data_IF_829163560946
#
_entry.id   IF_829163560946
#
_cell.length_a   1.000
_cell.length_b   1.000
_cell.length_c   1.000
_cell.angle_alpha   90.00
_cell.angle_beta   90.00
_cell.angle_gamma   90.00
#
_symmetry.space_group_name_H-M   'P 1'
#
loop_
_entity.id
_entity.type
_entity.pdbx_description
1 polymer ?
#
# COMPACT_ATOMS: atom_id res chain seq x y z
N UNK A 1 -6.96 1.56 -25.82
CA UNK A 1 -8.09 2.16 -27.15
C UNK A 1 -7.44 2.75 -28.07
N UNK A 2 -8.01 2.80 -29.08
CA UNK A 2 -7.13 3.82 -30.15
C UNK A 2 -7.49 5.26 -30.21
N UNK A 3 -6.71 6.21 -30.48
CA UNK A 3 -7.01 7.72 -30.96
C UNK A 3 -8.32 7.92 -31.54
N UNK A 4 -7.87 7.54 -32.43
CA UNK A 4 -8.89 7.95 -33.21
C UNK A 4 -10.57 7.81 -32.46
N UNK A 5 -10.89 6.63 -32.02
CA UNK A 5 -12.17 5.88 -30.87
C UNK A 5 -12.09 7.35 -29.88
N UNK A 6 -10.97 7.68 -29.21
CA UNK A 6 -11.38 8.56 -28.43
C UNK A 6 -11.21 10.19 -28.53
N UNK A 7 -10.83 10.76 -29.89
CA UNK A 7 -11.21 11.85 -30.22
C UNK A 7 -12.81 11.74 -30.98
N UNK A 8 -12.89 10.52 -31.49
CA UNK A 8 -14.43 10.88 -31.85
C UNK A 8 -15.46 10.48 -30.99
N UNK A 9 -15.60 10.09 -29.78
CA UNK A 9 -16.55 10.25 -27.83
C UNK A 9 -16.36 11.44 -27.37
N UNK A 10 -15.24 12.37 -27.75
CA UNK A 10 -15.06 13.50 -27.43
C UNK A 10 -16.01 14.51 -28.31
N UNK A 11 -15.82 14.71 -29.48
CA UNK A 11 -16.26 15.22 -30.08
C UNK A 11 -17.81 15.26 -30.29
N UNK A 12 -18.53 13.85 -30.28
CA UNK A 12 -19.75 13.83 -29.45
C UNK A 12 -20.55 13.63 -28.56
N UNK A 13 -19.54 14.46 -27.62
CA UNK A 13 -20.05 14.65 -26.20
C UNK A 13 -19.95 13.61 -25.16
N UNK A 14 -19.68 12.45 -25.86
CA UNK A 14 -19.76 11.02 -24.98
C UNK A 14 -18.82 10.69 -23.49
N UNK A 15 -18.81 12.17 -22.95
CA UNK A 15 -18.00 11.92 -21.88
C UNK A 15 -17.78 10.99 -20.77
N UNK A 16 -18.92 10.83 -20.38
CA UNK A 16 -18.96 9.82 -19.04
C UNK A 16 -18.95 8.31 -19.32
N UNK A 17 -19.29 8.36 -20.84
CA UNK A 17 -18.71 7.00 -21.57
C UNK A 17 -17.24 6.25 -21.50
N UNK A 18 -16.74 7.56 -22.15
CA UNK A 18 -15.31 7.54 -22.41
C UNK A 18 -14.33 7.54 -21.40
N UNK A 19 -14.96 8.14 -20.17
CA UNK A 19 -14.72 7.76 -18.50
C UNK A 19 -14.73 6.35 -17.91
N UNK A 20 -15.71 5.72 -18.04
CA UNK A 20 -16.07 4.22 -18.24
C UNK A 20 -15.09 3.55 -18.58
N UNK A 21 -14.94 3.42 -20.21
CA UNK A 21 -14.05 2.20 -20.99
C UNK A 21 -12.91 3.05 -20.55
N UNK A 22 -12.14 3.84 -20.12
CA UNK A 22 -10.79 4.25 -19.71
C UNK A 22 -10.53 3.70 -18.31
N UNK A 23 -11.57 3.96 -17.12
CA UNK A 23 -11.56 3.38 -16.24
C UNK A 23 -11.24 1.95 -16.16
N UNK A 24 -11.87 1.11 -16.88
CA UNK A 24 -12.21 0.25 -17.28
C UNK A 24 -10.95 -0.73 -17.97
N UNK A 25 -9.89 0.04 -18.82
CA UNK A 25 -8.74 0.01 -19.34
C UNK A 25 -7.79 -0.11 -18.48
N UNK A 26 -7.60 0.96 -17.45
CA UNK A 26 -6.78 1.48 -16.30
C UNK A 26 -7.09 -0.19 -15.36
N UNK A 27 -7.98 -0.49 -15.07
CA UNK A 27 -8.14 -1.44 -14.08
C UNK A 27 -7.24 -2.80 -14.73
N UNK A 28 -8.00 -3.14 -16.04
CA UNK A 28 -7.51 -4.32 -16.27
C UNK A 28 -6.07 -4.15 -16.88
N UNK A 29 -5.44 -3.11 -16.90
CA UNK A 29 -4.04 -2.87 -17.20
C UNK A 29 -3.12 -3.33 -15.68
N UNK A 30 -3.67 -2.55 -14.73
CA UNK A 30 -3.10 -2.77 -13.49
C UNK A 30 -3.16 -4.32 -12.98
N UNK A 31 -4.43 -4.79 -13.39
CA UNK A 31 -4.66 -6.35 -12.61
C UNK A 31 -3.41 -7.00 -13.75
N UNK A 32 -3.27 -6.70 -14.58
CA UNK A 32 -2.79 -8.10 -15.72
C UNK A 32 -0.59 -7.78 -15.35
N UNK A 33 -0.58 -6.85 -14.89
CA UNK A 33 0.85 -6.40 -14.05
C UNK A 33 1.16 -8.05 -13.21
N UNK A 34 2.32 -8.61 -13.69
CA UNK A 34 3.04 -9.50 -12.97
C UNK A 34 4.28 -8.85 -11.71
N UNK A 35 3.87 -8.98 -10.46
CA UNK A 35 5.21 -8.05 -9.96
C UNK A 35 6.30 -9.00 -10.00
N UNK A 36 7.62 -8.43 -10.53
CA UNK A 36 8.65 -8.87 -10.28
C UNK A 36 9.50 -8.30 -9.51
N UNK A 37 10.94 -9.33 -9.37
CA UNK A 37 11.91 -8.33 -9.02
C UNK A 37 12.36 -6.99 -8.72
N UNK A 38 12.22 -6.83 -10.19
CA UNK A 38 12.27 -5.20 -11.19
C UNK A 38 11.39 -4.11 -10.35
N UNK A 39 10.05 -4.41 -10.32
CA UNK A 39 8.68 -4.08 -9.64
C UNK A 39 9.47 -3.62 -8.16
N UNK A 40 9.39 -4.42 -7.37
CA UNK A 40 9.53 -4.77 -6.15
C UNK A 40 10.89 -3.99 -5.74
N UNK A 41 12.12 -4.20 -6.42
CA UNK A 41 13.46 -3.03 -5.87
C UNK A 41 12.89 -1.73 -5.97
N UNK A 42 12.12 -1.46 -7.31
CA UNK A 42 11.77 -0.13 -7.80
C UNK A 42 10.86 0.39 -6.52
N UNK A 43 9.67 -0.36 -5.58
CA UNK A 43 9.08 -0.60 -4.97
C UNK A 43 9.92 0.36 -3.51
N UNK A 44 11.21 -0.80 -2.95
CA UNK A 44 12.08 -0.55 -2.14
C UNK A 44 12.63 0.61 -2.22
N UNK A 45 13.33 1.42 -3.23
CA UNK A 45 13.94 2.61 -3.76
C UNK A 45 12.71 3.71 -3.36
N UNK A 46 11.46 3.52 -3.55
CA UNK A 46 10.13 4.15 -3.55
C UNK A 46 9.60 4.73 -1.98
N UNK A 47 9.90 3.52 -1.04
CA UNK A 47 9.76 3.76 0.23
C UNK A 47 9.79 4.74 1.15
N UNK A 48 10.58 5.38 0.93
CA UNK A 48 11.58 6.26 1.90
C UNK A 48 11.57 7.67 0.86
N UNK A 49 10.90 7.36 -0.07
CA UNK A 49 10.35 8.81 -0.53
C UNK A 49 9.23 9.28 -0.26
N UNK A 50 9.16 10.40 0.28
CA UNK A 50 8.19 11.39 1.30
C UNK A 50 8.22 11.05 2.00
N UNK A 51 9.27 11.01 2.82
CA UNK A 51 9.59 10.75 4.38
C UNK A 51 10.33 12.11 5.12
N UNK A 52 9.66 12.36 6.08
CA UNK A 52 10.49 13.66 6.18
C UNK A 52 10.52 13.67 7.72
N UNK A 53 11.28 12.73 8.04
CA UNK A 53 11.91 12.33 9.56
C UNK A 53 13.68 12.51 9.42
N UNK A 54 13.43 13.08 10.92
CA UNK A 54 15.01 13.47 11.42
C UNK A 54 15.41 12.15 11.81
N UNK A 55 14.86 11.05 11.77
CA UNK A 55 14.84 10.05 12.73
C UNK A 55 15.23 9.09 11.74
N UNK A 56 17.22 8.28 11.66
CA UNK A 56 17.30 7.67 10.48
C UNK A 56 16.92 6.75 10.24
N UNK A 57 16.60 5.90 11.30
CA UNK A 57 15.85 4.06 10.62
C UNK A 57 14.73 4.48 9.95
N UNK A 58 13.79 5.49 10.13
CA UNK A 58 13.17 5.90 8.61
C UNK A 58 13.64 6.41 7.39
N UNK A 59 14.77 6.23 7.05
CA UNK A 59 15.62 6.80 5.69
C UNK A 59 15.93 5.98 5.30
N UNK A 60 16.69 4.78 5.75
CA UNK A 60 17.00 3.39 5.42
C UNK A 60 16.82 2.00 5.80
N UNK A 61 16.47 1.13 4.61
CA UNK A 61 16.49 -0.35 5.34
C UNK A 61 17.36 -1.01 6.19
N UNK A 62 17.47 -1.80 7.00
CA UNK A 62 17.99 -2.51 7.79
C UNK A 62 17.79 -3.64 7.86
N UNK A 63 19.13 -4.56 6.65
CA UNK A 63 19.39 -5.91 6.34
C UNK A 63 19.16 -6.97 8.04
N UNK A 64 19.44 -8.26 8.17
CA UNK A 64 19.26 -9.40 8.60
C UNK A 64 18.35 -9.29 10.17
N UNK A 65 17.40 -8.72 9.94
CA UNK A 65 15.77 -8.53 10.90
C UNK A 65 15.56 -9.91 11.18
N UNK A 66 15.55 -10.36 12.39
CA UNK A 66 14.88 -11.77 12.78
C UNK A 66 13.75 -12.11 13.20
N UNK A 67 12.51 -12.75 12.12
CA UNK A 67 11.38 -12.42 12.62
C UNK A 67 10.93 -14.05 12.36
N UNK A 68 10.18 -14.64 13.59
CA UNK A 68 9.51 -16.34 13.58
C UNK A 68 10.69 -16.90 13.02
N UNK A 69 12.11 -16.84 13.37
CA UNK A 69 13.23 -17.95 12.96
C UNK A 69 13.53 -17.09 11.55
N UNK A 70 13.02 -16.34 10.56
CA UNK A 70 13.32 -15.90 9.42
C UNK A 70 13.94 -14.75 9.23
N UNK A 71 14.92 -14.77 8.17
CA UNK A 71 16.02 -13.69 8.34
C UNK A 71 15.34 -12.48 6.97
N UNK A 72 14.74 -11.18 7.30
CA UNK A 72 14.07 -9.64 6.20
C UNK A 72 15.04 -8.76 6.26
N UNK A 73 15.26 -7.87 5.29
CA UNK A 73 15.37 -6.86 5.17
C UNK A 73 14.25 -6.25 5.76
N UNK A 74 14.13 -4.88 6.80
CA UNK A 74 13.16 -4.06 7.20
C UNK A 74 13.18 -2.89 6.54
N UNK A 75 11.89 -2.30 6.07
CA UNK A 75 11.48 -1.24 5.17
C UNK A 75 10.70 -0.81 6.86
N UNK A 76 10.55 0.67 7.63
CA UNK A 76 9.81 1.05 8.70
C UNK A 76 10.05 2.74 8.35
N UNK A 77 8.86 3.11 8.45
CA UNK A 77 8.81 4.71 9.08
C UNK A 77 7.70 4.82 9.96
N UNK A 78 7.06 6.11 10.53
CA UNK A 78 6.16 5.94 11.34
C UNK A 78 4.71 5.53 11.67
N UNK A 79 4.54 4.78 10.50
CA UNK A 79 3.12 4.76 9.69
C UNK A 79 2.92 3.34 8.88
N UNK A 80 4.14 2.49 9.18
CA UNK A 80 4.31 1.17 8.22
C UNK A 80 5.24 0.77 8.20
N UNK A 81 5.78 -0.40 8.14
CA UNK A 81 6.60 -1.63 7.89
C UNK A 81 6.43 -2.34 6.54
N UNK A 82 7.35 -3.19 6.04
CA UNK A 82 7.76 -3.98 5.09
C UNK A 82 9.10 -5.01 5.35
N UNK A 83 8.87 -6.06 5.65
CA UNK A 83 9.44 -7.18 5.90
C UNK A 83 9.86 -7.88 4.58
N UNK A 84 10.90 -8.03 3.52
CA UNK A 84 11.13 -9.05 2.56
C UNK A 84 12.30 -9.46 2.87
N UNK A 85 12.60 -10.60 2.29
CA UNK A 85 13.22 -11.70 2.15
C UNK A 85 14.56 -11.44 0.71
N UNK A 86 13.85 -10.41 -0.03
CA UNK A 86 14.78 -9.84 -1.20
C UNK A 86 15.83 -9.32 -1.03
N UNK A 87 16.83 -9.64 -1.58
CA UNK A 87 18.31 -8.47 -1.22
C UNK A 87 17.60 -6.98 -1.41
N UNK A 88 18.03 -5.92 -0.91
CA UNK A 88 18.01 -4.59 -1.69
C UNK A 88 19.15 -4.28 -2.38
N UNK A 89 20.11 -4.76 -3.12
CA UNK A 89 20.89 -4.29 -4.21
C UNK A 89 21.65 -3.04 -3.44
N UNK A 90 21.48 -2.22 -4.26
CA UNK A 90 22.66 -0.93 -4.40
C UNK A 90 21.88 -0.14 -2.83
N UNK A 91 21.06 -0.10 -1.80
CA UNK A 91 19.80 0.65 -1.43
C UNK A 91 21.22 0.73 -0.61
N UNK A 92 21.46 1.86 0.26
CA UNK A 92 22.22 2.08 1.76
C UNK A 92 21.87 1.22 2.54
N UNK A 93 22.14 0.35 3.64
CA UNK A 93 21.73 -0.36 4.87
C UNK A 93 21.39 0.71 5.99
N UNK A 94 20.24 0.53 6.40
CA UNK A 94 20.88 1.16 8.11
C UNK A 94 22.34 0.78 8.91
N UNK A 95 23.21 2.13 8.88
CA UNK A 95 24.28 1.80 9.75
C UNK A 95 24.09 2.36 11.32
N UNK A 96 24.02 1.43 12.67
CA UNK A 96 23.71 2.06 13.53
C UNK A 96 24.65 3.02 14.36
N UNK A 97 26.22 2.58 13.83
CA UNK A 97 27.58 3.70 14.43
C UNK A 97 27.33 5.00 13.96
N UNK A 98 27.16 4.64 12.01
CA UNK A 98 27.22 5.82 11.51
C UNK A 98 26.10 7.03 12.45
N UNK A 99 24.93 6.16 12.57
CA UNK A 99 23.44 6.70 12.13
C UNK A 99 23.44 7.31 13.78
N UNK A 100 24.39 6.77 14.59
CA UNK A 100 24.43 7.44 16.08
C UNK A 100 22.90 7.05 17.16
N UNK A 101 22.08 5.83 16.14
CA UNK A 101 20.49 5.57 16.70
C UNK A 101 20.36 4.08 16.32
N UNK A 102 19.72 3.70 17.19
CA UNK A 102 19.11 2.14 17.08
C UNK A 102 17.84 1.95 15.93
N UNK A 103 17.90 1.04 15.04
CA UNK A 103 16.72 0.55 14.77
C UNK A 103 15.77 -0.05 15.23
N UNK A 104 14.44 0.52 15.40
CA UNK A 104 13.08 -0.15 15.84
C UNK A 104 12.79 -1.91 15.82
N UNK A 105 12.76 -2.21 16.81
CA UNK A 105 12.75 -3.96 17.05
C UNK A 105 11.19 -4.57 15.95
N UNK A 106 10.91 -4.57 14.81
CA UNK A 106 9.63 -4.21 13.94
C UNK A 106 9.30 -5.93 14.43
N UNK A 107 10.32 -6.66 14.71
CA UNK A 107 9.88 -8.30 14.89
C UNK A 107 8.87 -8.09 16.27
N UNK A 108 8.51 -7.20 17.02
CA UNK A 108 7.82 -7.24 18.37
C UNK A 108 6.26 -6.40 17.64
N UNK A 109 6.21 -6.03 16.32
CA UNK A 109 5.23 -5.90 16.01
C UNK A 109 4.22 -6.63 15.45
N UNK A 110 5.43 -8.19 14.69
CA UNK A 110 4.65 -9.28 14.24
C UNK A 110 4.27 -10.35 15.63
N UNK A 111 3.21 -10.68 15.33
CA UNK A 111 2.30 -11.51 16.33
C UNK A 111 0.81 -11.54 16.23
N UNK A 112 0.27 -12.56 16.56
CA UNK A 112 -0.88 -12.89 15.87
C UNK A 112 -1.85 -12.71 17.25
N UNK A 113 -1.97 -11.82 17.59
CA UNK A 113 -3.48 -11.73 18.53
C UNK A 113 -4.57 -11.15 17.90
N UNK A 114 -4.70 -11.27 16.63
CA UNK A 114 -5.59 -11.12 15.53
C UNK A 114 -7.12 -11.87 15.62
N UNK A 115 -8.07 -10.69 16.23
CA UNK A 115 -8.98 -11.01 15.97
C UNK A 115 -9.90 -11.61 14.84
N UNK A 116 -9.39 -11.06 13.62
CA UNK A 116 -9.73 -11.71 12.11
C UNK A 116 -8.46 -12.07 11.20
N UNK A 117 -8.46 -12.84 10.52
CA UNK A 117 -8.03 -13.37 9.32
C UNK A 117 -8.09 -13.58 8.39
N UNK A 118 -7.71 -13.75 7.10
CA UNK A 118 -7.91 -14.32 5.96
C UNK A 118 -6.75 -13.78 4.56
N UNK A 119 -7.90 -14.09 3.72
CA UNK A 119 -6.88 -13.59 2.85
C UNK A 119 -7.96 -12.13 1.77
N UNK A 120 -6.65 -12.03 1.29
CA UNK A 120 -7.46 -9.99 0.93
C UNK A 120 -6.36 -9.87 -0.52
N UNK A 121 -7.27 -9.10 -1.70
CA UNK A 121 -6.82 -9.36 -2.53
C UNK A 121 -6.20 -7.62 -2.90
N UNK A 122 -4.97 -7.12 -2.24
CA UNK A 122 -4.50 -5.70 -2.32
C UNK A 122 -4.35 -5.22 -3.33
N UNK A 123 -3.85 -5.93 -4.94
CA UNK A 123 -3.61 -6.08 -6.05
C UNK A 123 -4.92 -5.31 -6.52
N UNK A 124 -6.42 -5.99 -6.55
CA UNK A 124 -7.44 -5.81 -6.75
C UNK A 124 -7.72 -4.35 -6.71
N UNK A 125 -7.62 -4.10 -4.57
CA UNK A 125 -7.56 -2.82 -4.16
C UNK A 125 -7.01 -1.11 -4.67
N UNK A 126 -5.87 -1.59 -5.21
CA UNK A 126 -4.85 -0.99 -5.44
C UNK A 126 -5.40 -0.39 -7.11
N UNK A 127 -5.74 -1.44 -8.19
CA UNK A 127 -5.83 -1.42 -9.56
C UNK A 127 -7.25 -0.66 -9.16
N UNK A 128 -8.27 -1.09 -7.94
CA UNK A 128 -9.57 -0.09 -8.28
C UNK A 128 -9.71 1.42 -7.97
N UNK A 129 -8.56 1.50 -7.13
CA UNK A 129 -8.31 3.02 -6.80
C UNK A 129 -7.34 4.19 -8.17
N UNK A 130 -6.71 3.49 -8.71
CA UNK A 130 -5.84 3.80 -9.72
C UNK A 130 -6.80 3.69 -11.00
N UNK A 131 -8.18 3.08 -10.91
CA UNK A 131 -9.31 3.22 -12.37
C UNK A 131 -10.17 4.68 -11.68
N UNK A 132 -10.05 5.03 -10.29
CA UNK A 132 -10.25 6.00 -9.80
C UNK A 132 -9.76 7.33 -9.83
N UNK A 133 -8.28 7.34 -10.26
CA UNK A 133 -7.30 8.22 -10.62
C UNK A 133 -6.43 8.54 -9.14
N UNK A 134 -6.49 7.58 -8.41
CA UNK A 134 -5.45 7.55 -7.96
C UNK A 134 -3.61 7.24 -8.35
N UNK A 135 -2.91 8.17 -7.63
CA UNK A 135 -1.39 7.99 -8.23
C UNK A 135 -0.72 8.11 -7.02
N UNK A 136 0.34 7.43 -6.98
CA UNK A 136 1.26 7.29 -5.76
C UNK A 136 2.32 8.47 -5.53
N UNK A 137 1.88 9.74 -4.99
CA UNK A 137 2.73 10.98 -4.46
C UNK A 137 2.64 11.56 -2.85
N UNK A 138 3.02 12.46 -2.89
CA UNK A 138 3.66 12.77 -1.45
C UNK A 138 2.53 12.83 -0.75
N UNK A 139 1.43 13.50 -1.09
CA UNK A 139 0.39 14.10 0.08
C UNK A 139 -0.65 12.23 0.27
N UNK A 140 -0.65 11.01 -0.72
CA UNK A 140 -1.27 9.98 -0.24
C UNK A 140 -0.28 9.24 0.78
N UNK A 141 0.57 10.00 1.25
CA UNK A 141 1.21 8.90 2.03
C UNK A 141 1.80 9.83 3.09
N UNK A 142 1.24 11.04 3.45
CA UNK A 142 1.20 12.02 4.60
C UNK A 142 -0.45 12.47 4.94
N UNK A 143 -0.56 13.96 5.14
CA UNK A 143 -1.45 14.16 5.40
C UNK A 143 -3.11 14.32 4.57
N UNK A 144 -2.75 14.80 3.71
CA UNK A 144 -3.56 15.26 2.56
C UNK A 144 -3.75 14.11 1.44
N UNK A 145 -4.19 12.43 2.05
CA UNK A 145 -4.74 11.25 1.56
C UNK A 145 -6.02 11.97 0.82
N UNK A 146 -6.52 11.65 -0.51
CA UNK A 146 -7.52 10.89 -0.79
C UNK A 146 -8.00 10.03 -0.62
N UNK A 147 -7.30 8.50 -0.80
CA UNK A 147 -7.78 7.42 -1.33
C UNK A 147 -7.52 6.45 -0.40
N UNK A 148 -8.92 6.14 0.57
CA UNK A 148 -8.66 5.30 1.58
C UNK A 148 -8.84 3.72 0.89
N UNK A 149 -8.74 2.56 1.95
CA UNK A 149 -9.38 1.18 1.80
C UNK A 149 -9.77 0.83 3.24
N UNK A 150 -11.31 0.22 3.55
CA UNK A 150 -11.40 -0.13 4.62
C UNK A 150 -11.24 -1.80 5.05
N UNK A 151 -11.04 -1.95 5.95
CA UNK A 151 -11.00 -3.41 6.16
C UNK A 151 -11.71 -3.51 7.92
N UNK A 152 -13.17 -4.16 7.60
CA UNK A 152 -13.97 -4.09 8.99
C UNK A 152 -14.35 -2.74 9.22
N UNK A 153 -14.06 -2.57 10.34
CA UNK A 153 -14.25 -1.15 11.10
C UNK A 153 -12.77 -0.06 11.57
N UNK A 154 -12.02 -0.46 10.22
CA UNK A 154 -10.39 -0.17 10.39
C UNK A 154 -10.29 0.71 8.82
N UNK A 155 -9.53 1.72 8.48
CA UNK A 155 -9.18 2.42 7.36
C UNK A 155 -8.07 2.81 7.22
N UNK A 156 -7.48 2.58 6.38
CA UNK A 156 -6.20 2.22 5.87
C UNK A 156 -5.78 3.31 4.50
N UNK A 157 -4.75 4.30 4.34
CA UNK A 157 -4.35 4.86 3.18
C UNK A 157 -3.97 4.24 2.16
N UNK A 158 -4.27 3.90 0.78
CA UNK A 158 -4.16 3.57 0.08
C UNK A 158 -2.50 4.14 -0.23
N UNK A 159 -2.33 5.15 -0.08
CA UNK A 159 -0.86 5.21 -0.71
C UNK A 159 0.26 4.54 0.00
N UNK A 160 -0.38 4.03 1.67
CA UNK A 160 0.31 2.93 2.62
C UNK A 160 -0.04 1.87 1.61
N UNK A 161 -0.86 1.44 1.26
CA UNK A 161 -1.17 0.27 1.01
C UNK A 161 -0.47 -0.44 0.02
N UNK A 162 -0.16 0.40 -1.13
CA UNK A 162 0.73 0.53 -2.34
C UNK A 162 2.49 0.40 -1.69
N UNK A 163 3.01 1.59 -0.52
CA UNK A 163 3.98 1.48 -0.83
C UNK A 163 4.78 0.24 0.27
N UNK A 164 3.60 -0.09 0.80
CA UNK A 164 3.93 -1.75 1.81
C UNK A 164 3.74 -3.08 0.92
N UNK A 165 2.22 -2.72 0.53
CA UNK A 165 2.39 -4.61 -0.69
C UNK A 165 3.21 -4.41 -1.53
N UNK A 166 3.53 -3.36 -2.50
CA UNK A 166 4.05 -3.35 -3.39
C UNK A 166 5.77 -3.92 -3.21
N UNK A 167 6.37 -3.54 -2.24
CA UNK A 167 7.86 -4.48 -1.89
C UNK A 167 7.21 -5.78 -1.55
N UNK A 168 6.44 -6.75 -1.47
CA UNK A 168 6.02 -8.07 -0.79
C UNK A 168 5.18 -8.91 -1.78
N UNK A 169 4.80 -7.83 -2.37
CA UNK A 169 3.95 -8.29 -3.78
C UNK A 169 4.61 -9.50 -5.00
N UNK A 170 4.08 -10.70 -4.61
CA UNK A 170 3.84 -11.99 -5.22
C UNK A 170 3.03 -12.37 -5.97
N UNK A 171 2.14 -11.81 -6.49
CA UNK A 171 0.84 -11.92 -7.54
C UNK A 171 -0.04 -12.59 -6.82
N UNK A 172 -0.29 -13.15 -5.68
CA UNK A 172 -1.25 -13.64 -4.96
C UNK A 172 -1.77 -13.24 -3.70
N UNK A 173 -3.06 -13.51 -3.73
CA UNK A 173 -3.63 -12.32 -2.26
C UNK A 173 -3.08 -12.95 -0.83
N UNK A 174 -2.59 -11.66 -0.04
CA UNK A 174 -2.26 -11.47 0.68
C UNK A 174 -3.09 -12.27 2.09
N UNK A 175 -2.28 -12.85 3.01
CA UNK A 175 -3.21 -13.24 4.19
C UNK A 175 -2.73 -11.74 5.39
N UNK A 176 -4.17 -11.51 5.70
CA UNK A 176 -4.36 -10.65 6.60
C UNK A 176 -4.42 -11.22 7.94
N UNK A 177 -3.77 -10.33 8.89
CA UNK A 177 -4.38 -10.38 10.28
C UNK A 177 -4.93 -8.97 11.12
N UNK A 178 -6.07 -9.04 11.75
CA UNK A 178 -6.79 -7.93 11.72
C UNK A 178 -7.37 -8.08 13.44
N UNK A 179 -6.51 -7.26 14.21
CA UNK A 179 -7.14 -6.59 15.68
C UNK A 179 -7.50 -5.50 16.06
N UNK A 180 -8.42 -4.88 15.76
CA UNK A 180 -9.53 -3.64 15.54
C UNK A 180 -9.07 -2.46 14.64
N UNK A 181 -10.20 -1.47 14.96
CA UNK A 181 -10.10 0.07 14.47
C UNK A 181 -8.75 0.86 14.31
N UNK A 182 -8.32 0.66 15.73
CA UNK A 182 -6.62 1.48 15.91
C UNK A 182 -5.75 0.55 15.90
N UNK A 183 -5.62 -0.54 15.55
CA UNK A 183 -4.47 -1.83 15.50
C UNK A 183 -4.25 -1.84 14.04
N UNK A 184 -2.37 -1.92 14.41
CA UNK A 184 -1.78 -2.45 12.89
C UNK A 184 -2.39 -3.42 12.31
N UNK A 185 -2.92 -2.95 10.78
CA UNK A 185 -2.86 -4.42 9.79
C UNK A 185 -1.82 -4.86 9.31
N UNK A 186 -1.77 -6.29 9.82
CA UNK A 186 -0.84 -7.73 9.26
C UNK A 186 -1.00 -7.88 7.84
N UNK A 187 -0.20 -7.81 7.00
CA UNK A 187 -0.21 -8.67 5.93
C UNK A 187 0.56 -9.00 5.61
N UNK A 188 0.49 -10.66 5.21
CA UNK A 188 1.99 -11.86 4.70
C UNK A 188 1.80 -12.65 3.11
N UNK A 189 2.69 -12.34 2.72
CA UNK A 189 3.17 -13.10 1.24
C UNK A 189 3.89 -14.16 1.60
N UNK A 190 4.30 -15.37 0.48
CA UNK A 190 5.30 -15.85 0.58
C UNK A 190 6.91 -15.22 0.51
N UNK A 191 6.83 -13.92 0.43
CA UNK A 191 8.17 -13.10 0.09
C UNK A 191 8.26 -11.83 0.99
N UNK A 192 7.34 -11.85 2.28
CA UNK A 192 7.30 -10.47 2.60
C UNK A 192 5.95 -10.62 4.08
N UNK A 193 6.43 -9.54 4.57
CA UNK A 193 5.19 -9.69 6.14
C UNK A 193 4.95 -7.74 5.47
N UNK A 194 4.00 -7.21 6.11
CA UNK A 194 3.80 -5.76 5.82
C UNK A 194 3.03 -5.37 7.13
N UNK A 195 3.41 -4.48 7.61
CA UNK A 195 2.70 -3.85 8.79
C UNK A 195 2.08 -2.07 8.54
N UNK A 196 0.84 -1.79 8.47
CA UNK A 196 -0.37 -0.94 8.05
C UNK A 196 -0.83 0.03 9.16
N UNK A 197 0.08 0.75 9.46
CA UNK A 197 -1.30 1.59 10.75
C UNK A 197 -2.55 2.71 10.19
N UNK A 198 -3.19 2.13 10.79
CA UNK A 198 -4.78 2.37 10.26
C UNK A 198 -4.91 4.16 11.11
N UNK A 199 -5.90 5.24 10.16
CA UNK A 199 -6.04 6.45 10.48
C UNK A 199 -7.26 6.09 11.49
N UNK A 200 -7.69 7.22 12.16
CA UNK A 200 -8.68 7.72 12.87
C UNK A 200 -9.79 8.40 12.23
N UNK A 201 -10.95 7.84 11.71
CA UNK A 201 -12.00 9.03 11.15
C UNK A 201 -12.16 10.15 12.32
N UNK A 202 -11.81 10.74 12.51
CA UNK A 202 -12.31 11.92 13.48
C UNK A 202 -13.31 12.73 12.40
N UNK A 203 -14.29 13.02 13.23
CA UNK A 203 -15.48 14.25 12.81
C UNK A 203 -15.10 15.41 11.82
N UNK A 204 -14.00 15.48 12.06
CA UNK A 204 -13.72 17.02 11.33
C UNK A 204 -12.73 16.49 10.05
N UNK A 205 -12.78 15.23 9.70
CA UNK A 205 -12.13 14.89 8.43
C UNK A 205 -13.76 14.38 8.11
N UNK A 206 -14.75 14.90 8.16
CA UNK A 206 -15.52 15.67 6.81
C UNK A 206 -15.01 16.20 5.69
N UNK A 207 -14.25 15.52 5.08
CA UNK A 207 -14.05 16.17 3.68
C UNK A 207 -15.23 15.15 3.24
N UNK A 208 -16.10 15.72 2.42
CA UNK A 208 -17.33 15.45 1.53
C UNK A 208 -16.36 14.12 0.38
N UNK A 209 -16.15 13.63 0.15
CA UNK A 209 -15.23 12.18 -0.03
C UNK A 209 -16.07 11.09 0.04
N UNK A 210 -15.83 10.02 -1.24
CA UNK A 210 -16.21 8.88 -1.42
C UNK A 210 -15.74 7.63 -0.72
N UNK A 211 -16.80 6.97 0.10
CA UNK A 211 -15.70 6.21 1.37
C UNK A 211 -15.75 4.61 0.43
N UNK A 212 -14.40 3.72 0.33
CA UNK A 212 -14.38 3.03 -0.14
C UNK A 212 -14.57 1.77 0.68
N UNK A 213 -15.92 1.29 0.36
CA UNK A 213 -16.52 0.32 1.39
C UNK A 213 -16.39 -1.40 0.93
N UNK A 214 -15.37 -2.32 1.63
CA UNK A 214 -15.91 -3.43 1.38
C UNK A 214 -16.33 -4.84 2.33
N UNK A 215 -17.49 -4.48 2.08
CA UNK A 215 -18.62 -5.58 2.73
C UNK A 215 -18.30 -6.84 2.20
N UNK A 216 -17.47 -7.66 3.33
CA UNK A 216 -16.89 -8.65 2.89
C UNK A 216 -15.89 -9.43 1.70
N UNK A 217 -14.89 -10.33 1.64
CA UNK A 217 -13.72 -10.54 1.38
C UNK A 217 -13.62 -10.87 -0.39
N UNK A 218 -15.38 -10.87 -0.68
CA UNK A 218 -15.70 -11.34 -1.92
C UNK A 218 -16.07 -9.79 -2.89
N UNK A 219 -16.80 -9.28 -2.62
CA UNK A 219 -16.98 -8.22 -3.05
C UNK A 219 -16.63 -6.72 -3.17
N UNK A 220 -16.51 -6.40 -4.46
CA UNK A 220 -15.59 -4.88 -4.31
C UNK A 220 -16.48 -3.81 -4.91
N UNK A 221 -16.18 -2.57 -4.40
CA UNK A 221 -17.11 -1.17 -4.53
C UNK A 221 -15.96 -0.37 -4.04
N UNK A 222 -16.21 0.39 -5.47
CA UNK A 222 -14.93 1.95 -5.26
C UNK A 222 -15.67 3.12 -5.18
N UNK A 223 -14.87 4.15 -5.36
CA UNK A 223 -15.58 5.82 -4.63
C UNK A 223 -14.16 6.71 -4.72
N UNK A 224 -14.64 7.54 -5.52
CA UNK A 224 -13.35 8.58 -6.20
C UNK A 224 -13.35 9.87 -4.97
N UNK A 225 -12.48 10.35 -4.76
CA UNK A 225 -12.36 11.40 -3.71
C UNK A 225 -11.68 12.73 -4.31
N UNK A 226 -12.91 13.77 -4.36
CA UNK A 226 -12.24 15.48 -4.74
C UNK A 226 -12.26 16.23 -3.98
#
# INVERSE_FOLDING_TARGET
MQNTQILKMIENGEIEELKRILRDEIYQNSLSRNPDVKSRYSAMKRFFKYVDSTFPAFNFPCENVVVQGKTYTSFLNSYCFALTTESIGEIEPFDAKKAGSFYPKVSKYVGSDALKSGKIDLSKAIATAKAKGYSYKKDEVTDNWEYSFSLYDGFFKVGLVDKVFSIIDDGEPAEFYYAGPVSLLLIKTSIGIGGILPFKKTSDYNKEGEEITFVDANEMIVTLWQ
#
